data_IF_348972647992
#
_entry.id   IF_348972647992
#
_cell.length_a   1.000
_cell.length_b   1.000
_cell.length_c   1.000
_cell.angle_alpha   90.00
_cell.angle_beta   90.00
_cell.angle_gamma   90.00
#
_symmetry.space_group_name_H-M   'P 1'
#
loop_
_entity.id
_entity.type
_entity.pdbx_description
1 polymer ?
#
# COMPACT_ATOMS: atom_id res chain seq x y z
N UNK A 1 11.02 3.79 -25.00
CA UNK A 1 10.59 4.90 -23.63
C UNK A 1 9.25 4.14 -22.88
N UNK A 2 8.33 3.46 -23.48
CA UNK A 2 7.10 3.11 -22.52
C UNK A 2 7.41 1.68 -21.78
N UNK A 3 7.76 1.20 -21.54
CA UNK A 3 8.10 -0.52 -20.79
C UNK A 3 8.37 0.65 -19.25
N UNK A 4 9.74 1.45 -19.11
CA UNK A 4 9.60 2.07 -17.63
C UNK A 4 8.88 3.08 -17.36
N UNK A 5 8.05 3.42 -17.49
CA UNK A 5 7.10 4.04 -17.48
C UNK A 5 5.59 3.08 -16.49
N UNK A 6 5.12 1.90 -17.50
CA UNK A 6 4.39 1.17 -17.04
C UNK A 6 4.18 0.53 -15.43
N UNK A 7 5.68 0.59 -15.56
CA UNK A 7 6.41 0.19 -14.10
C UNK A 7 5.43 0.87 -12.81
N UNK A 8 5.51 2.38 -12.96
CA UNK A 8 5.12 3.16 -11.83
C UNK A 8 4.01 3.35 -12.21
N UNK A 9 2.83 3.28 -13.04
CA UNK A 9 1.82 3.47 -13.54
C UNK A 9 0.74 2.32 -12.28
N UNK A 10 0.08 3.29 -11.60
CA UNK A 10 -1.17 2.79 -10.64
C UNK A 10 -2.45 1.66 -11.87
N UNK A 11 -3.00 1.12 -11.10
CA UNK A 11 -4.39 0.85 -11.28
C UNK A 11 -5.83 1.41 -10.92
N UNK A 12 -5.60 1.94 -9.79
CA UNK A 12 -5.93 2.61 -9.30
C UNK A 12 -5.72 3.77 -8.32
N UNK A 13 -5.89 4.75 -8.77
CA UNK A 13 -5.44 6.40 -7.61
C UNK A 13 -7.00 6.35 -6.51
N UNK A 14 -6.95 6.86 -5.65
CA UNK A 14 -7.82 7.31 -4.39
C UNK A 14 -7.06 8.12 -3.97
N UNK A 15 -7.81 9.13 -3.60
CA UNK A 15 -7.88 10.82 -2.87
C UNK A 15 -7.38 10.18 -1.19
N UNK A 16 -8.35 9.42 -1.02
CA UNK A 16 -7.93 8.53 0.46
C UNK A 16 -8.34 6.95 0.60
N UNK A 17 -7.48 6.29 1.11
CA UNK A 17 -7.86 4.82 1.25
C UNK A 17 -9.04 4.58 1.37
N UNK A 18 -9.59 4.98 2.70
CA UNK A 18 -10.86 5.18 3.07
C UNK A 18 -12.61 4.92 2.40
N UNK A 19 -12.02 5.60 0.53
CA UNK A 19 -12.73 5.52 -0.29
C UNK A 19 -12.75 4.60 -0.98
N UNK A 20 -11.90 3.24 -0.57
CA UNK A 20 -12.23 2.49 -1.40
C UNK A 20 -13.00 1.23 -1.51
N UNK A 21 -13.49 0.70 -2.63
CA UNK A 21 -14.77 0.66 -3.24
C UNK A 21 -14.50 -1.16 -3.06
N UNK A 22 -14.69 -1.87 -1.86
CA UNK A 22 -14.16 -3.25 -1.30
C UNK A 22 -15.25 -4.15 -2.56
N UNK A 23 -16.69 -4.07 -3.20
CA UNK A 23 -16.83 -4.40 -4.07
C UNK A 23 -16.31 -4.32 -5.53
N UNK A 24 -15.57 -3.66 -5.51
CA UNK A 24 -15.18 -3.51 -7.34
C UNK A 24 -13.79 -4.73 -7.05
N UNK A 25 -13.14 -4.47 -5.86
CA UNK A 25 -11.96 -5.01 -5.52
C UNK A 25 -12.10 -6.87 -6.06
N UNK A 26 -13.57 -7.12 -5.29
CA UNK A 26 -14.02 -8.29 -5.33
C UNK A 26 -14.40 -9.05 -6.97
N UNK A 27 -15.06 -8.17 -7.34
CA UNK A 27 -15.49 -8.18 -9.00
C UNK A 27 -13.93 -8.27 -9.80
N UNK A 28 -12.81 -7.89 -9.21
CA UNK A 28 -11.39 -8.10 -9.95
C UNK A 28 -11.15 -9.49 -9.17
N UNK A 29 -11.52 -10.36 -8.54
CA UNK A 29 -11.07 -11.22 -8.55
C UNK A 29 -9.88 -11.22 -7.14
N UNK A 30 -9.83 -10.22 -6.69
CA UNK A 30 -8.69 -9.58 -6.02
C UNK A 30 -9.34 -10.48 -4.37
N UNK A 31 -8.51 -10.93 -3.85
CA UNK A 31 -8.68 -11.72 -2.51
C UNK A 31 -7.89 -11.12 -1.21
N UNK A 32 -6.74 -10.66 -1.71
CA UNK A 32 -5.81 -9.95 -0.51
C UNK A 32 -5.67 -8.53 -0.72
N UNK A 33 -5.48 -7.50 0.19
CA UNK A 33 -4.88 -6.33 0.10
C UNK A 33 -3.55 -6.27 1.41
N UNK A 34 -2.35 -6.10 0.51
CA UNK A 34 -0.99 -5.52 1.31
C UNK A 34 -1.29 -3.88 0.89
N UNK A 35 -1.30 -3.14 2.28
CA UNK A 35 -1.20 -1.82 2.89
C UNK A 35 0.35 -1.55 3.11
N UNK A 36 0.77 -0.61 2.89
CA UNK A 36 1.57 0.59 3.84
C UNK A 36 1.00 1.11 4.59
N UNK A 37 1.69 1.58 5.19
CA UNK A 37 0.94 2.18 6.77
C UNK A 37 1.26 3.98 6.60
N UNK A 38 2.63 4.47 6.64
CA UNK A 38 2.96 5.81 6.96
C UNK A 38 2.23 6.64 5.34
N UNK A 39 1.65 7.92 5.89
CA UNK A 39 0.68 8.46 4.56
C UNK A 39 -0.44 7.89 3.75
N UNK A 40 -0.27 6.45 3.85
CA UNK A 40 -1.33 5.10 3.69
C UNK A 40 -2.53 5.55 4.25
N UNK A 41 -2.55 5.16 5.53
CA UNK A 41 -3.50 4.44 6.24
C UNK A 41 -3.68 5.22 7.23
N UNK A 42 -2.14 6.16 7.90
CA UNK A 42 -2.59 7.40 9.14
C UNK A 42 -1.24 7.85 8.65
N UNK A 43 -1.30 9.15 9.65
CA UNK A 43 0.35 10.19 9.16
C UNK A 43 1.62 8.84 10.15
N UNK A 44 2.72 9.64 10.08
CA UNK A 44 3.98 9.15 10.77
C UNK A 44 4.12 9.03 12.29
N UNK A 45 2.99 9.83 12.33
CA UNK A 45 2.79 10.42 14.24
C UNK A 45 2.42 9.59 14.70
N UNK A 46 1.26 8.77 14.10
CA UNK A 46 0.15 8.19 14.95
C UNK A 46 0.65 6.81 14.84
N UNK A 47 0.85 6.56 16.12
CA UNK A 47 1.28 5.24 16.38
C UNK A 47 0.46 4.40 16.80
N UNK A 48 -0.67 4.32 17.12
CA UNK A 48 -1.65 2.75 17.10
C UNK A 48 -2.66 3.33 15.68
N UNK A 49 -3.46 2.61 15.19
CA UNK A 49 -4.73 2.51 14.87
C UNK A 49 -6.30 3.40 15.01
N UNK A 50 -6.51 4.38 14.45
CA UNK A 50 -7.52 5.13 14.95
C UNK A 50 -9.06 4.27 14.45
N UNK A 51 -10.07 5.03 14.92
CA UNK A 51 -11.19 4.20 15.04
C UNK A 51 -11.63 3.78 13.43
N UNK A 52 -11.73 4.88 12.52
CA UNK A 52 -12.13 4.73 11.37
C UNK A 52 -11.34 3.59 10.92
N UNK A 53 -9.81 3.70 11.14
CA UNK A 53 -8.88 2.66 10.11
C UNK A 53 -9.30 1.38 10.64
N UNK A 54 -9.59 0.53 11.91
CA UNK A 54 -10.13 -0.27 12.39
C UNK A 54 -11.66 -0.70 11.97
N UNK A 55 -12.58 0.31 11.89
CA UNK A 55 -13.56 0.09 11.23
C UNK A 55 -13.62 -0.42 9.98
N UNK A 56 -12.45 0.18 8.78
CA UNK A 56 -12.32 -0.12 7.54
C UNK A 56 -11.75 -1.16 7.70
N UNK A 57 -10.54 -2.25 8.54
CA UNK A 57 -10.13 -3.18 7.83
C UNK A 57 -11.71 -4.11 8.45
N UNK A 58 -12.24 -4.00 9.52
CA UNK A 58 -13.47 -4.95 9.61
C UNK A 58 -14.21 -5.13 8.42
N UNK A 59 -14.57 -4.17 7.68
CA UNK A 59 -15.38 -3.93 6.60
C UNK A 59 -14.66 -5.28 5.36
N UNK A 60 -13.55 -5.08 5.75
CA UNK A 60 -12.65 -6.10 4.61
C UNK A 60 -12.76 -6.96 5.09
N UNK A 61 -12.15 -7.81 6.41
CA UNK A 61 -12.63 -8.95 6.92
C UNK A 61 -14.22 -9.64 6.37
N UNK A 62 -14.91 -8.62 6.85
CA UNK A 62 -16.46 -9.20 6.51
C UNK A 62 -16.71 -9.55 5.33
N UNK A 63 -16.48 -8.96 4.37
CA UNK A 63 -16.33 -8.67 3.14
C UNK A 63 -15.37 -10.08 2.34
N UNK A 64 -14.52 -10.97 3.06
CA UNK A 64 -13.51 -11.79 2.93
C UNK A 64 -12.63 -11.96 2.01
N UNK A 65 -11.88 -10.04 2.51
CA UNK A 65 -10.59 -9.72 1.56
C UNK A 65 -9.73 -9.77 3.09
N UNK A 66 -8.64 -10.62 2.58
CA UNK A 66 -7.46 -10.90 3.69
C UNK A 66 -6.55 -9.77 3.77
N UNK A 67 -5.72 -9.13 4.95
CA UNK A 67 -4.97 -8.12 4.48
C UNK A 67 -3.87 -8.26 5.25
N UNK A 68 -3.19 -7.72 5.29
CA UNK A 68 -1.45 -7.68 5.67
C UNK A 68 -0.33 -6.28 5.48
N UNK A 69 -0.04 -5.49 6.46
CA UNK A 69 0.62 -4.68 6.36
C UNK A 69 2.35 -4.49 5.74
N UNK A 70 2.28 -4.13 5.19
CA UNK A 70 4.21 -4.56 4.65
C UNK A 70 4.55 -3.08 4.77
N UNK A 71 5.77 -2.39 5.42
CA UNK A 71 6.27 -1.32 5.55
C UNK A 71 7.69 -1.07 5.15
N UNK A 72 8.18 -0.52 4.82
CA UNK A 72 9.61 0.16 5.12
C UNK A 72 10.60 0.41 6.26
N UNK A 73 9.56 0.83 7.01
CA UNK A 73 9.89 1.45 8.25
C UNK A 73 10.48 -0.04 9.60
N UNK A 74 10.50 0.95 10.41
CA UNK A 74 11.41 -0.12 11.40
C UNK A 74 10.35 -1.22 11.99
N UNK A 75 10.99 -1.81 12.96
CA UNK A 75 10.16 -2.65 13.52
C UNK A 75 9.40 -2.43 14.60
N UNK A 76 9.97 -1.59 15.87
CA UNK A 76 8.85 -1.02 16.46
C UNK A 76 7.79 -0.43 15.92
N UNK A 77 7.58 0.73 15.25
CA UNK A 77 6.62 1.50 14.18
C UNK A 77 5.59 0.24 14.05
N UNK A 78 5.95 -0.52 13.08
CA UNK A 78 5.50 -1.25 12.44
C UNK A 78 4.85 -2.47 13.32
N UNK A 79 5.56 -3.05 14.33
CA UNK A 79 4.99 -3.80 15.13
C UNK A 79 3.28 -3.09 16.70
N UNK A 80 3.87 -2.02 16.76
CA UNK A 80 2.96 -1.46 17.65
C UNK A 80 1.56 -0.75 16.47
N UNK A 81 1.66 -0.51 16.14
CA UNK A 81 0.49 0.04 14.72
C UNK A 81 0.30 -1.88 14.28
N UNK A 82 0.44 -2.35 13.67
CA UNK A 82 -0.03 -3.66 13.58
C UNK A 82 -0.42 -4.54 14.37
N UNK A 83 -0.49 -4.77 15.80
CA UNK A 83 -0.82 -5.35 17.27
C UNK A 83 -2.19 -4.45 17.35
N UNK A 84 -2.11 -3.36 17.26
CA UNK A 84 -3.41 -1.82 17.63
C UNK A 84 -4.46 -2.31 16.56
N UNK A 85 -4.36 -3.05 15.53
CA UNK A 85 -5.15 -3.21 14.17
C UNK A 85 -5.54 -5.52 14.24
N UNK A 86 -4.28 -6.24 14.83
CA UNK A 86 -4.31 -7.03 14.67
C UNK A 86 -4.17 -7.98 13.80
N UNK A 87 -3.34 -7.46 12.71
CA UNK A 87 -3.07 -7.82 11.66
C UNK A 87 -1.48 -8.20 11.33
N UNK A 88 -1.40 -9.69 10.42
CA UNK A 88 -0.09 -9.88 9.74
C UNK A 88 0.53 -8.68 9.40
N UNK A 89 2.30 -8.45 9.80
CA UNK A 89 3.14 -7.39 9.17
C UNK A 89 4.20 -7.92 8.65
N UNK A 90 4.87 -6.94 8.07
CA UNK A 90 6.34 -7.10 7.53
C UNK A 90 7.18 -5.60 8.19
N UNK A 91 8.15 -5.43 8.49
CA UNK A 91 9.31 -4.09 8.61
C UNK A 91 10.07 -4.39 7.92
N UNK A 92 10.89 -3.05 7.29
CA UNK A 92 11.96 -3.15 6.55
C UNK A 92 11.74 -3.96 5.11
N UNK A 93 10.66 -3.95 5.03
CA UNK A 93 10.16 -4.51 3.38
C UNK A 93 10.86 -3.91 2.26
N UNK A 94 12.32 -3.00 2.64
CA UNK A 94 12.36 -2.79 1.45
C UNK A 94 12.26 -2.64 -0.21
N UNK A 95 10.24 -1.93 0.08
CA UNK A 95 10.03 -2.17 -1.57
C UNK A 95 10.57 -1.31 -2.43
N UNK A 96 10.53 -0.98 -3.80
CA UNK A 96 9.74 -2.01 -4.37
C UNK A 96 10.75 -3.52 -4.77
N UNK A 97 11.19 -4.21 -3.43
CA UNK A 97 11.78 -5.49 -3.56
C UNK A 97 10.78 -6.08 -3.49
N UNK A 98 10.86 -7.33 -3.80
CA UNK A 98 9.96 -8.60 -3.60
C UNK A 98 9.41 -9.27 -2.64
N UNK A 99 10.78 -9.61 -2.11
CA UNK A 99 11.28 -10.38 -0.77
C UNK A 99 9.94 -10.65 -0.11
N UNK A 100 9.41 -9.08 0.46
CA UNK A 100 8.52 -9.17 1.58
C UNK A 100 7.38 -9.34 1.23
N UNK A 101 6.53 -8.88 0.18
CA UNK A 101 5.27 -8.61 -0.74
C UNK A 101 5.59 -10.09 -0.86
N UNK A 102 6.31 -10.50 -1.36
CA UNK A 102 6.26 -12.53 -1.32
C UNK A 102 6.26 -13.43 -0.54
N UNK A 103 6.21 -13.02 0.57
CA UNK A 103 5.75 -13.64 2.29
C UNK A 103 4.82 -13.18 2.31
N UNK A 104 4.30 -11.67 2.60
CA UNK A 104 2.63 -11.59 2.81
C UNK A 104 1.82 -12.29 1.89
N UNK A 105 1.53 -12.50 0.55
CA UNK A 105 1.47 -13.36 -0.20
C UNK A 105 0.97 -14.80 0.52
N UNK A 106 2.09 -15.32 0.21
CA UNK A 106 2.45 -16.88 0.83
C UNK A 106 1.92 -17.10 2.13
N UNK A 107 2.20 -16.20 3.10
CA UNK A 107 1.03 -16.03 4.60
C UNK A 107 -0.56 -15.94 4.55
N UNK A 108 -0.84 -15.54 3.41
CA UNK A 108 -2.09 -15.31 3.03
C UNK A 108 -2.84 -16.44 1.97
N UNK A 109 -1.84 -16.77 1.48
CA UNK A 109 -1.97 -18.33 0.79
C UNK A 109 -2.97 -17.87 -0.60
N UNK A 110 -2.18 -16.60 -1.18
CA UNK A 110 -2.79 -15.82 -2.13
C UNK A 110 -1.57 -15.98 -3.15
N UNK A 111 -2.02 -15.81 -4.65
CA UNK A 111 -1.40 -15.40 -5.39
C UNK A 111 -1.07 -14.08 -5.60
N UNK A 112 -0.39 -13.54 -6.15
CA UNK A 112 0.10 -12.22 -6.46
C UNK A 112 -0.70 -11.94 -7.18
N UNK A 113 -1.13 -12.02 -7.86
CA UNK A 113 -2.30 -11.85 -9.06
C UNK A 113 -3.52 -11.78 -8.60
N UNK A 114 -4.27 -12.32 -7.82
CA UNK A 114 -5.29 -11.71 -6.97
C UNK A 114 -5.21 -11.10 -5.18
N UNK A 115 -3.45 -10.35 -5.19
CA UNK A 115 -3.83 -9.50 -4.47
C UNK A 115 -3.65 -7.95 -4.83
N UNK A 116 -4.38 -7.26 -4.08
CA UNK A 116 -3.53 -5.46 -4.35
C UNK A 116 -2.47 -4.64 -3.33
N UNK A 117 -1.87 -4.25 -3.80
CA UNK A 117 -0.55 -3.46 -3.10
C UNK A 117 -1.22 -2.33 -2.64
N UNK A 118 -1.62 -1.22 -1.77
CA UNK A 118 -2.27 -0.24 -1.39
C UNK A 118 -1.27 0.66 -0.89
N UNK A 119 -0.72 2.01 -1.66
CA UNK A 119 0.41 3.14 -0.43
C UNK A 119 0.43 4.11 -1.66
N UNK A 120 0.83 4.76 -0.84
CA UNK A 120 1.37 6.41 -1.22
C UNK A 120 2.49 7.00 -2.35
N UNK A 121 3.88 5.59 -2.48
CA UNK A 121 4.37 6.15 -3.30
C UNK A 121 4.79 5.53 -4.19
N UNK A 122 4.80 6.10 -5.59
CA UNK A 122 5.18 5.27 -7.07
C UNK A 122 6.36 4.66 -7.01
N UNK A 123 7.55 4.47 -6.57
CA UNK A 123 9.02 4.22 -6.25
C UNK A 123 8.65 2.84 -5.57
N UNK A 124 7.99 2.91 -4.50
CA UNK A 124 8.11 1.66 -3.77
C UNK A 124 6.58 0.73 -3.95
N UNK A 125 5.76 1.68 -3.48
CA UNK A 125 4.19 0.61 -3.61
C UNK A 125 3.71 0.27 -5.49
N UNK A 126 3.87 1.19 -5.95
CA UNK A 126 3.09 0.95 -7.10
C UNK A 126 4.06 0.11 -7.66
N UNK A 127 5.49 -0.05 -7.92
CA UNK A 127 6.46 -0.70 -8.69
C UNK A 127 6.73 -1.39 -7.79
N UNK A 128 6.74 -1.78 -6.97
CA UNK A 128 6.50 -3.18 -5.93
C UNK A 128 5.88 -4.15 -6.36
N UNK A 129 4.47 -3.51 -6.71
CA UNK A 129 3.09 -4.49 -6.89
C UNK A 129 2.89 -4.38 -8.24
N UNK A 130 3.48 -4.10 -8.97
CA UNK A 130 3.30 -4.15 -10.71
C UNK A 130 4.79 -4.91 -10.83
N UNK A 131 6.18 -5.23 -10.27
CA UNK A 131 6.59 -6.47 -10.48
C UNK A 131 6.73 -7.09 -9.86
N UNK A 132 5.37 -7.48 -8.79
CA UNK A 132 5.10 -8.99 -8.67
C UNK A 132 3.68 -9.33 -9.21
N UNK A 133 3.01 -8.42 -10.04
CA UNK A 133 1.81 -8.71 -11.07
C UNK A 133 0.50 -8.23 -10.16
N UNK A 134 0.51 -7.69 -9.31
CA UNK A 134 -0.35 -7.24 -8.40
C UNK A 134 -1.34 -6.49 -9.12
N UNK A 135 -2.64 -6.20 -8.22
CA UNK A 135 -3.47 -4.55 -8.47
C UNK A 135 -2.75 -3.26 -7.66
N UNK A 136 -2.30 -2.62 -8.17
CA UNK A 136 -1.68 -1.30 -7.51
C UNK A 136 -2.69 -0.22 -7.37
N UNK A 137 -2.86 0.20 -5.75
CA UNK A 137 -3.61 1.49 -5.59
C UNK A 137 -3.27 2.34 -5.04
N UNK A 138 -2.74 3.53 -5.94
CA UNK A 138 -2.27 4.99 -5.43
C UNK A 138 -2.85 5.53 -4.80
N UNK A 139 -2.53 5.81 -3.14
CA UNK A 139 -3.04 7.05 -2.43
C UNK A 139 -2.91 7.99 -2.54
N UNK A 140 -3.43 9.51 -2.67
CA UNK A 140 -3.18 10.50 -1.90
C UNK A 140 -1.99 10.42 -0.34
N UNK A 141 -1.02 10.94 -0.53
CA UNK A 141 -0.64 10.83 0.94
C UNK A 141 -1.22 12.43 1.83
N UNK A 142 -1.59 11.28 3.15
CA UNK A 142 -2.14 12.39 4.75
C UNK A 142 -1.37 13.19 4.69
N UNK A 143 0.21 13.31 4.95
CA UNK A 143 1.43 14.58 5.24
C UNK A 143 2.12 14.73 4.87
N UNK A 144 2.75 16.05 4.31
CA UNK A 144 3.69 15.93 3.35
C UNK A 144 4.93 16.01 4.79
N UNK A 145 4.86 15.78 5.86
CA UNK A 145 6.10 16.04 7.29
C UNK A 145 6.62 14.91 7.12
N UNK A 146 7.81 14.80 6.52
CA UNK A 146 8.80 13.64 6.18
C UNK A 146 10.21 13.68 6.36
N UNK A 147 10.43 12.13 6.67
CA UNK A 147 12.18 12.93 6.34
C UNK A 147 12.63 13.22 5.54
N UNK A 148 13.91 13.64 4.91
CA UNK A 148 14.11 14.07 3.67
C UNK A 148 14.45 13.60 2.48
N UNK A 149 14.89 12.22 3.14
CA UNK A 149 14.85 11.09 1.90
C UNK A 149 13.87 10.85 1.35
N UNK A 150 12.83 11.04 1.77
CA UNK A 150 11.05 10.63 1.16
C UNK A 150 11.14 12.05 0.41
N UNK A 151 11.14 12.63 0.74
CA UNK A 151 10.93 14.57 0.27
C UNK A 151 12.02 14.40 -1.41
N UNK A 152 13.34 13.94 -1.10
CA UNK A 152 13.94 13.62 -2.16
C UNK A 152 13.29 12.68 -3.34
N UNK A 153 12.52 11.69 -2.85
CA UNK A 153 11.95 10.46 -3.67
C UNK A 153 10.37 11.36 -4.19
N UNK A 154 9.90 12.01 -3.44
CA UNK A 154 8.41 12.65 -3.73
C UNK A 154 8.81 13.50 -4.81
N UNK A 155 10.18 14.45 -5.18
CA UNK A 155 10.30 15.30 -5.96
C UNK A 155 10.67 13.95 -7.53
N UNK A 156 11.11 13.32 -7.33
CA UNK A 156 11.81 11.87 -8.50
C UNK A 156 10.54 11.99 -9.18
N UNK A 157 9.32 10.83 -8.30
CA UNK A 157 8.08 10.63 -8.29
C UNK A 157 7.14 11.63 -8.90
N UNK A 158 7.12 12.64 -8.98
CA UNK A 158 6.61 13.99 -9.45
C UNK A 158 6.99 14.25 -11.06
N UNK A 159 8.35 14.12 -11.10
CA UNK A 159 9.19 13.93 -12.75
C UNK A 159 8.50 12.82 -13.12
N UNK A 160 8.06 11.58 -12.76
CA UNK A 160 7.75 10.25 -13.46
C UNK A 160 6.21 10.37 -13.76
N UNK A 161 5.38 10.83 -12.35
CA UNK A 161 3.88 11.23 -13.02
C UNK A 161 3.68 12.60 -13.81
N UNK A 162 4.16 13.86 -14.28
CA UNK A 162 4.62 14.63 -14.79
C UNK A 162 3.24 14.88 -15.81
N UNK A 163 3.03 13.86 -16.93
CA UNK A 163 2.35 13.71 -17.82
C UNK A 163 1.19 12.67 -18.08
N UNK A 164 0.75 12.38 -16.54
CA UNK A 164 -0.40 11.32 -16.28
C UNK A 164 -1.44 12.08 -15.60
N UNK A 165 -2.66 11.95 -16.37
CA UNK A 165 -3.60 12.61 -15.82
C UNK A 165 -4.22 12.16 -15.08
N UNK A 166 -3.43 11.88 -13.69
CA UNK A 166 -4.17 11.68 -12.35
C UNK A 166 -5.04 13.10 -12.03
N UNK A 167 -6.49 12.81 -11.86
CA UNK A 167 -7.12 13.80 -11.66
C UNK A 167 -6.66 14.72 -10.41
#
# INVERSE_FOLDING_TARGET
MSWFRDKFKPDMFLRDIYLLDIEELKKRGIKAVLFDIDNTLVTYYDEVAPAHTIKFFNALHESGILTCLVSNNNKERVEVFAKSLGEPFYYKALKPRRKFLKRACRELNVEPQHAALAGDQLITDICGGNRMGMYTILVAPISVKEDWFVHLKRSIEKYISKDWDIC
#
